data_IF_361983133697
#
_entry.id   IF_361983133697
#
_cell.length_a   1.000
_cell.length_b   1.000
_cell.length_c   1.000
_cell.angle_alpha   90.00
_cell.angle_beta   90.00
_cell.angle_gamma   90.00
#
_symmetry.space_group_name_H-M   'P 1'
#
loop_
_entity.id
_entity.type
_entity.pdbx_description
1 polymer ?
#
# COMPACT_ATOMS: atom_id res chain seq x y z
N UNK A 1 6.75 -12.30 2.32
CA UNK A 1 5.89 -10.95 3.42
C UNK A 1 6.08 -11.51 4.58
N UNK A 2 6.45 -10.49 5.50
CA UNK A 2 6.50 -11.15 7.16
C UNK A 2 4.78 -10.71 7.64
N UNK A 3 4.32 -10.66 7.28
CA UNK A 3 2.76 -10.52 7.94
C UNK A 3 1.86 -11.49 7.40
N UNK A 4 2.10 -12.24 6.40
CA UNK A 4 0.59 -13.25 5.27
C UNK A 4 0.67 -14.12 6.59
N UNK A 5 1.05 -14.39 8.10
CA UNK A 5 0.40 -15.44 8.54
C UNK A 5 0.02 -14.37 9.99
N UNK A 6 -0.04 -13.28 9.79
CA UNK A 6 -0.48 -12.05 11.08
C UNK A 6 -2.13 -11.83 11.11
N UNK A 7 -2.69 -11.85 11.89
CA UNK A 7 -4.15 -11.42 11.82
C UNK A 7 -4.21 -9.79 11.97
N UNK A 8 -5.10 -9.29 10.80
CA UNK A 8 -5.05 -7.72 10.41
C UNK A 8 -4.79 -6.94 12.04
N UNK A 9 -5.32 -7.63 12.75
CA UNK A 9 -5.42 -6.70 14.30
C UNK A 9 -3.90 -6.73 14.57
N UNK A 10 -3.18 -7.91 14.69
CA UNK A 10 -1.44 -7.65 15.06
C UNK A 10 -0.62 -6.92 14.18
N UNK A 11 -1.24 -7.46 12.73
CA UNK A 11 -0.57 -6.66 12.04
C UNK A 11 -0.43 -4.88 12.57
N UNK A 12 -1.48 -4.12 12.44
CA UNK A 12 -2.06 -2.82 12.90
C UNK A 12 -1.07 -2.49 14.19
N UNK A 13 -1.21 -3.26 14.87
CA UNK A 13 -0.29 -2.76 16.60
C UNK A 13 1.13 -2.79 16.33
N UNK A 14 1.36 -4.28 15.30
CA UNK A 14 3.40 -4.20 14.88
C UNK A 14 4.08 -2.89 14.27
N UNK A 15 2.88 -2.63 13.21
CA UNK A 15 3.01 -1.51 12.57
C UNK A 15 3.34 -0.07 13.43
N UNK A 16 2.14 -0.08 14.15
CA UNK A 16 2.22 0.79 15.42
C UNK A 16 3.34 1.16 16.40
N UNK A 17 3.80 -0.10 16.64
CA UNK A 17 4.90 -0.06 17.42
C UNK A 17 6.51 -0.09 16.94
N UNK A 18 6.49 -0.27 15.94
CA UNK A 18 7.32 0.40 14.62
C UNK A 18 7.56 1.60 14.74
N UNK A 19 6.54 2.05 14.09
CA UNK A 19 6.37 4.07 13.95
C UNK A 19 7.09 4.33 15.40
N UNK A 20 6.37 4.03 16.02
CA UNK A 20 6.49 4.98 17.51
C UNK A 20 8.18 4.95 17.51
N UNK A 21 8.99 3.27 17.46
CA UNK A 21 10.47 3.52 17.08
C UNK A 21 11.01 4.00 16.29
N UNK A 22 10.62 4.29 15.03
CA UNK A 22 11.18 5.13 14.21
C UNK A 22 11.27 6.91 14.68
N UNK A 23 10.04 7.42 15.07
CA UNK A 23 10.12 8.33 15.72
C UNK A 23 10.91 8.92 17.40
N UNK A 24 10.77 7.45 18.20
CA UNK A 24 11.28 8.25 18.93
C UNK A 24 13.40 7.59 18.79
N UNK A 25 13.69 7.20 17.74
CA UNK A 25 14.94 6.91 17.55
C UNK A 25 15.52 7.61 16.45
N UNK A 26 14.88 8.70 15.69
CA UNK A 26 14.87 9.87 14.68
C UNK A 26 15.37 8.88 13.13
N UNK A 27 15.28 7.45 13.28
CA UNK A 27 15.33 6.44 12.01
C UNK A 27 14.37 6.79 10.62
N UNK A 28 14.98 6.24 9.66
CA UNK A 28 14.23 6.27 8.63
C UNK A 28 13.66 5.01 8.51
N UNK A 29 12.10 4.86 7.94
CA UNK A 29 11.92 3.31 7.84
C UNK A 29 11.49 3.18 6.50
N UNK A 30 12.28 2.28 5.67
CA UNK A 30 11.67 1.76 4.55
C UNK A 30 10.82 0.78 4.47
N UNK A 31 9.39 0.26 3.80
CA UNK A 31 8.67 -0.67 4.37
C UNK A 31 8.14 -1.18 3.17
N UNK A 32 8.35 -2.28 2.71
CA UNK A 32 8.08 -2.90 1.51
C UNK A 32 6.78 -3.81 1.62
N UNK A 33 5.21 -3.74 1.32
CA UNK A 33 4.48 -4.11 1.35
C UNK A 33 3.63 -4.22 -0.21
N UNK A 34 2.59 -5.57 -0.37
CA UNK A 34 1.63 -5.40 -1.89
C UNK A 34 0.31 -5.17 -0.65
N UNK A 35 -0.06 -4.09 0.48
CA UNK A 35 -0.99 -3.90 0.86
C UNK A 35 -1.40 -2.46 0.46
N UNK A 36 -1.64 -1.90 -0.16
CA UNK A 36 -2.32 -0.33 -0.25
C UNK A 36 -2.99 -0.19 1.20
N UNK A 37 -3.93 -0.52 1.95
CA UNK A 37 -4.81 -0.29 3.11
C UNK A 37 -3.55 -0.03 4.26
N UNK A 38 -2.55 -0.55 4.05
CA UNK A 38 -1.45 -0.62 5.15
C UNK A 38 -0.73 0.27 5.11
N UNK A 39 -0.10 0.74 3.85
CA UNK A 39 0.23 2.05 3.26
C UNK A 39 -0.17 3.21 3.80
N UNK A 40 -1.66 3.44 3.61
CA UNK A 40 -2.44 4.32 3.78
C UNK A 40 -2.48 5.05 5.09
N UNK A 41 -1.92 4.34 6.40
CA UNK A 41 -2.31 4.87 7.35
C UNK A 41 -0.54 5.05 7.91
N UNK A 42 0.33 4.23 7.48
CA UNK A 42 2.08 4.06 7.67
C UNK A 42 2.59 5.56 7.02
N UNK A 43 2.69 5.61 5.79
CA UNK A 43 3.61 5.94 5.07
C UNK A 43 3.50 7.42 5.13
N UNK A 44 4.69 8.71 4.58
CA UNK A 44 4.98 9.56 4.03
C UNK A 44 4.30 9.59 2.94
N UNK A 45 5.37 8.89 1.99
CA UNK A 45 5.65 8.99 0.90
C UNK A 45 5.53 7.03 0.38
N UNK A 46 5.39 7.10 -1.01
CA UNK A 46 5.01 6.33 -1.58
C UNK A 46 5.84 5.95 -2.61
N UNK A 47 6.47 4.61 -3.41
CA UNK A 47 7.08 4.22 -4.75
C UNK A 47 6.27 3.06 -5.11
N UNK A 48 5.67 3.40 -5.96
CA UNK A 48 4.51 1.65 -6.56
C UNK A 48 5.92 1.16 -8.23
N UNK A 49 5.76 -0.23 -7.43
CA UNK A 49 6.92 -0.96 -8.61
C UNK A 49 6.01 -1.79 -9.46
N UNK A 50 6.38 -1.82 -10.50
CA UNK A 50 5.86 -2.55 -11.43
C UNK A 50 7.11 -3.26 -12.51
N UNK A 51 7.49 -4.85 -12.69
CA UNK A 51 8.02 -4.96 -13.81
C UNK A 51 9.54 -4.61 -13.39
N UNK A 52 9.86 -4.15 -11.45
CA UNK A 52 11.24 -4.15 -11.46
C UNK A 52 11.51 -2.48 -11.87
N UNK A 53 10.30 -1.82 -12.02
CA UNK A 53 10.35 -0.30 -12.47
C UNK A 53 9.50 0.37 -11.67
N UNK A 54 9.89 1.33 -10.55
CA UNK A 54 9.10 2.70 -9.98
C UNK A 54 8.18 3.31 -11.26
N UNK A 55 6.91 2.80 -11.12
CA UNK A 55 5.69 3.28 -12.11
C UNK A 55 5.36 4.62 -11.71
N UNK A 56 5.30 4.67 -10.61
CA UNK A 56 4.94 5.90 -9.27
C UNK A 56 5.72 6.73 -7.93
N UNK A 57 5.87 7.73 -8.07
CA UNK A 57 6.07 7.96 -6.37
C UNK A 57 6.04 9.05 -5.92
N UNK A 58 5.32 9.08 -4.65
CA UNK A 58 4.86 10.96 -4.31
C UNK A 58 4.23 10.88 -2.86
N UNK A 59 4.00 11.75 -2.32
CA UNK A 59 2.97 11.33 -1.25
C UNK A 59 1.77 10.89 -1.26
N UNK A 60 1.98 9.87 -0.05
CA UNK A 60 1.18 8.74 0.22
C UNK A 60 -0.05 9.19 -0.29
N UNK A 61 -0.89 10.37 0.26
CA UNK A 61 -2.18 10.78 -0.23
C UNK A 61 -1.96 11.70 -1.92
N UNK A 62 -1.51 11.55 -2.39
CA UNK A 62 -1.32 12.67 -3.60
C UNK A 62 -1.22 11.03 -4.59
N UNK A 63 -0.41 10.02 -4.09
CA UNK A 63 -0.73 8.51 -4.93
C UNK A 63 -2.12 8.04 -4.84
N UNK A 64 -2.36 7.83 -3.48
CA UNK A 64 -3.70 7.04 -3.49
C UNK A 64 -4.86 7.54 -3.56
N UNK A 65 -5.20 8.73 -3.39
CA UNK A 65 -6.70 9.91 -4.34
C UNK A 65 -6.03 10.20 -5.57
N UNK A 66 -5.30 10.25 -5.98
CA UNK A 66 -5.52 11.33 -7.74
C UNK A 66 -4.04 10.06 -8.61
N UNK A 67 -3.96 8.96 -8.17
CA UNK A 67 -2.91 7.96 -9.10
C UNK A 67 -3.16 8.17 -10.59
N UNK A 68 -1.89 8.70 -10.85
CA UNK A 68 -1.30 9.26 -12.43
C UNK A 68 -1.43 7.76 -13.73
N UNK A 69 -0.74 7.32 -12.93
CA UNK A 69 -0.10 6.03 -13.53
C UNK A 69 -1.10 4.95 -13.46
N UNK A 70 -1.48 4.55 -14.78
CA UNK A 70 -2.46 2.97 -14.69
C UNK A 70 -2.38 2.30 -14.20
N UNK A 71 -1.63 1.48 -13.89
CA UNK A 71 -1.05 0.52 -13.20
C UNK A 71 -1.79 0.61 -11.69
N UNK A 72 -1.06 1.98 -11.02
CA UNK A 72 -1.49 2.55 -9.66
C UNK A 72 -2.41 2.44 -9.67
N UNK A 73 -3.60 3.44 -10.44
CA UNK A 73 -5.20 3.47 -10.75
C UNK A 73 -5.72 1.81 -10.90
N UNK A 74 -5.38 1.03 -11.60
CA UNK A 74 -5.93 -0.74 -11.40
C UNK A 74 -5.71 -1.64 -10.03
N UNK A 75 -4.50 -1.14 -9.46
CA UNK A 75 -4.16 -1.13 -8.19
C UNK A 75 -5.12 -0.95 -6.91
N UNK A 76 -5.05 0.62 -7.47
CA UNK A 76 -6.51 0.95 -6.47
C UNK A 76 -7.98 0.53 -6.56
N UNK A 77 -8.47 0.52 -7.53
CA UNK A 77 -9.81 0.09 -8.57
C UNK A 77 -10.04 -1.27 -7.87
N UNK A 78 -8.92 -2.17 -7.62
CA UNK A 78 -8.66 -3.56 -7.21
C UNK A 78 -9.22 -3.50 -5.48
N UNK A 79 -9.08 -2.36 -5.06
CA UNK A 79 -9.19 -2.82 -3.43
C UNK A 79 -10.66 -2.63 -2.86
N UNK A 80 -11.11 -3.92 -2.37
CA UNK A 80 -12.49 -4.24 -1.69
C UNK A 80 -12.88 -2.77 -1.31
N UNK A 81 -12.26 -2.18 -0.69
CA UNK A 81 -12.67 -0.42 0.67
C UNK A 81 -13.78 0.75 -0.84
N UNK A 82 -13.06 0.17 -1.90
CA UNK A 82 -13.83 1.30 -3.14
C UNK A 82 -14.72 0.75 -3.87
N UNK A 83 -14.87 -1.00 -3.64
CA UNK A 83 -15.62 -1.56 -4.35
C UNK A 83 -17.60 -2.22 -3.90
N UNK A 84 -18.33 -2.09 -4.89
CA UNK A 84 -19.42 -1.93 -4.31
C UNK A 84 -19.71 -3.47 -3.96
N UNK A 85 -19.99 -3.71 -2.60
CA UNK A 85 -20.42 -5.57 -2.00
C UNK A 85 -21.06 -6.03 -3.02
N UNK A 86 -20.55 -7.03 -3.10
CA UNK A 86 -21.33 -7.99 -4.46
C UNK A 86 -21.56 -7.71 -5.95
N UNK A 87 -20.71 -7.02 -6.13
CA UNK A 87 -19.94 -6.06 -7.64
C UNK A 87 -18.17 -7.14 -7.72
N UNK A 88 -17.91 -8.14 -8.61
CA UNK A 88 -16.75 -8.60 -9.20
C UNK A 88 -15.67 -7.49 -8.96
N UNK A 89 -14.49 -7.62 -8.01
CA UNK A 89 -13.61 -6.83 -8.37
C UNK A 89 -12.91 -6.46 -9.52
N UNK A 90 -12.60 -4.93 -9.85
CA UNK A 90 -11.65 -4.96 -10.78
C UNK A 90 -10.52 -5.40 -11.07
N UNK A 91 -10.36 -6.25 -11.74
CA UNK A 91 -9.10 -6.98 -12.38
C UNK A 91 -8.30 -6.06 -12.78
N UNK A 92 -6.75 -6.20 -12.87
CA UNK A 92 -5.81 -5.67 -13.52
C UNK A 92 -5.44 -7.18 -15.16
N UNK A 93 -5.66 -6.51 -15.62
CA UNK A 93 -5.85 -7.83 -16.93
C UNK A 93 -3.48 -7.92 -16.51
N UNK A 94 -3.66 -9.26 -16.25
CA UNK A 94 -2.01 -9.93 -16.16
C UNK A 94 -1.50 -9.56 -17.90
N UNK A 95 -0.44 -8.89 -18.10
CA UNK A 95 0.49 -8.95 -19.67
C UNK A 95 0.92 -10.13 -19.42
N UNK A 96 0.94 -10.89 -20.41
CA UNK A 96 1.54 -12.68 -20.72
C UNK A 96 2.63 -11.99 -21.29
#
# INVERSE_FOLDING_TARGET
>A
EPTTALDVTIQAQILSEVQKLVREQGTSLIWITHDLSVIAGLADDVAVMYAGRIVEQGPVADVLDRPQHPYTQGLIDSLPSRNQRGQRLRQIPGMA
#
